data_IF_918440797410
#
_entry.id   IF_918440797410
#
_cell.length_a   1.000
_cell.length_b   1.000
_cell.length_c   1.000
_cell.angle_alpha   90.00
_cell.angle_beta   90.00
_cell.angle_gamma   90.00
#
_symmetry.space_group_name_H-M   'P 1'
#
loop_
_entity.id
_entity.type
_entity.pdbx_description
1 polymer ?
#
# COMPACT_ATOMS: atom_id res chain seq x y z
N UNK A 1 3.57 -6.30 -16.49
CA UNK A 1 2.82 -7.81 -15.97
C UNK A 1 3.73 -8.82 -16.20
N UNK A 2 4.46 -9.26 -17.23
CA UNK A 2 5.82 -9.60 -16.93
C UNK A 2 6.95 -10.01 -16.02
N UNK A 3 7.03 -8.42 -15.73
CA UNK A 3 7.74 -8.20 -14.62
C UNK A 3 7.61 -8.99 -13.13
N UNK A 4 6.71 -8.42 -13.22
CA UNK A 4 5.96 -8.72 -11.59
C UNK A 4 5.13 -10.41 -11.79
N UNK A 5 5.13 -11.38 -12.75
CA UNK A 5 5.17 -12.44 -12.68
C UNK A 5 6.53 -13.40 -12.45
N UNK A 6 7.61 -12.68 -13.30
CA UNK A 6 9.26 -13.19 -13.29
C UNK A 6 9.33 -13.09 -11.95
N UNK A 7 8.92 -11.80 -10.88
CA UNK A 7 9.22 -11.53 -9.64
C UNK A 7 8.33 -12.44 -8.82
N UNK A 8 7.27 -12.66 -8.76
CA UNK A 8 6.64 -13.72 -8.41
C UNK A 8 6.98 -15.27 -8.32
N UNK A 9 7.37 -15.55 -9.40
CA UNK A 9 8.11 -16.85 -9.76
C UNK A 9 9.27 -17.20 -9.19
N UNK A 10 10.60 -16.77 -9.15
CA UNK A 10 11.32 -16.00 -8.35
C UNK A 10 11.27 -16.50 -7.30
N UNK A 11 10.15 -15.64 -6.17
CA UNK A 11 9.90 -15.75 -4.89
C UNK A 11 9.52 -17.29 -4.41
N UNK A 12 8.71 -17.66 -5.08
CA UNK A 12 8.34 -19.24 -5.06
C UNK A 12 9.63 -20.03 -5.09
N UNK A 13 10.28 -20.42 -6.16
CA UNK A 13 11.26 -20.70 -5.83
C UNK A 13 12.11 -21.14 -4.98
N UNK A 14 12.72 -19.52 -4.47
CA UNK A 14 13.24 -19.36 -2.89
C UNK A 14 12.88 -19.89 -1.54
N UNK A 15 11.34 -19.73 -1.84
CA UNK A 15 10.25 -20.64 -0.76
C UNK A 15 10.61 -21.97 -1.01
N UNK A 16 10.05 -22.67 -2.07
CA UNK A 16 10.72 -24.05 -2.39
C UNK A 16 11.68 -24.87 -1.93
N UNK A 17 12.77 -24.10 -2.24
CA UNK A 17 14.20 -24.22 -1.84
C UNK A 17 14.33 -24.76 -0.27
N UNK A 18 13.56 -23.67 0.40
CA UNK A 18 14.06 -23.53 1.81
C UNK A 18 13.22 -24.50 2.33
N UNK A 19 11.70 -24.58 2.12
CA UNK A 19 11.02 -26.01 2.71
C UNK A 19 12.04 -26.77 1.53
N UNK A 20 12.48 -27.20 0.95
CA UNK A 20 12.93 -28.67 0.82
C UNK A 20 14.30 -28.91 1.89
N UNK A 21 15.08 -27.65 2.21
CA UNK A 21 16.27 -27.49 3.18
C UNK A 21 15.47 -27.29 4.55
N UNK A 22 14.63 -27.66 4.74
CA UNK A 22 14.05 -27.68 6.17
C UNK A 22 14.17 -26.50 7.36
N UNK A 23 14.23 -25.21 6.25
CA UNK A 23 14.34 -23.97 6.55
C UNK A 23 12.72 -23.46 6.99
N UNK A 24 12.82 -22.46 8.19
CA UNK A 24 11.29 -21.71 8.64
C UNK A 24 10.88 -21.00 7.62
N UNK A 25 9.42 -20.88 7.58
CA UNK A 25 9.28 -19.40 6.95
C UNK A 25 9.74 -18.34 7.17
N UNK A 26 10.17 -18.05 8.67
CA UNK A 26 10.84 -16.92 8.93
C UNK A 26 12.10 -16.38 8.10
N UNK A 27 13.14 -17.27 7.65
CA UNK A 27 14.20 -17.10 6.90
C UNK A 27 12.97 -16.89 5.09
N UNK A 28 12.54 -17.09 5.03
CA UNK A 28 11.82 -16.61 3.91
C UNK A 28 10.43 -15.46 3.88
N UNK A 29 10.88 -14.65 4.52
CA UNK A 29 9.58 -13.79 4.94
C UNK A 29 9.45 -12.26 3.73
N UNK A 30 11.15 -11.97 3.60
CA UNK A 30 10.75 -10.96 2.33
C UNK A 30 10.42 -11.63 0.96
N UNK A 31 10.83 -13.09 0.92
CA UNK A 31 10.27 -13.42 -0.48
C UNK A 31 8.97 -14.17 -0.64
N UNK A 32 8.22 -14.18 0.85
CA UNK A 32 6.75 -14.54 1.14
C UNK A 32 6.08 -13.05 0.47
N UNK A 33 6.97 -11.76 1.53
CA UNK A 33 5.69 -10.75 1.13
C UNK A 33 5.94 -10.18 -0.13
N UNK A 34 6.91 -10.36 -1.20
CA UNK A 34 7.46 -10.18 -2.39
C UNK A 34 6.66 -10.81 -3.16
N UNK A 35 5.99 -12.55 -2.93
CA UNK A 35 5.37 -13.04 -3.58
C UNK A 35 3.96 -12.35 -3.39
N UNK A 36 3.15 -12.18 -1.85
CA UNK A 36 2.16 -11.53 -1.93
C UNK A 36 1.62 -10.57 -2.34
N UNK A 37 2.41 -9.62 -2.51
CA UNK A 37 2.83 -8.02 -3.21
C UNK A 37 2.56 -8.55 -4.67
N UNK A 38 3.03 -8.83 -5.26
CA UNK A 38 3.27 -9.42 -6.90
C UNK A 38 1.44 -9.93 -6.91
N UNK A 39 1.37 -10.66 -6.21
CA UNK A 39 0.06 -11.87 -6.53
C UNK A 39 -1.20 -10.44 -6.76
N UNK A 40 -0.94 -9.45 -5.47
CA UNK A 40 -2.24 -8.68 -5.81
C UNK A 40 -1.94 -7.53 -6.57
N UNK A 41 -1.02 -7.06 -7.08
CA UNK A 41 -1.02 -6.47 -8.28
C UNK A 41 -1.20 -7.18 -9.44
N UNK A 42 -0.76 -8.61 -9.71
CA UNK A 42 -1.56 -9.52 -10.59
C UNK A 42 -3.15 -9.18 -11.15
N UNK A 43 -3.32 -9.37 -10.22
CA UNK A 43 -5.06 -10.03 -9.07
C UNK A 43 -5.79 -8.02 -9.61
N UNK A 44 -4.90 -6.80 -9.34
CA UNK A 44 -5.50 -5.86 -10.38
C UNK A 44 -5.37 -5.59 -11.07
N UNK A 45 -3.98 -5.90 -11.94
CA UNK A 45 -3.66 -6.13 -13.15
C UNK A 45 -4.54 -6.59 -14.35
N UNK A 46 -4.98 -8.21 -13.93
CA UNK A 46 -5.76 -8.72 -14.69
C UNK A 46 -7.12 -8.37 -15.04
N UNK A 47 -7.46 -7.32 -14.49
CA UNK A 47 -8.76 -6.62 -14.64
C UNK A 47 -8.48 -5.24 -15.84
N UNK A 48 -7.13 -5.31 -16.39
CA UNK A 48 -7.32 -3.70 -17.46
C UNK A 48 -6.25 -4.60 -18.42
N UNK A 49 -7.39 -5.04 -19.83
CA UNK A 49 -7.22 -5.82 -20.74
C UNK A 49 -6.53 -4.91 -21.40
N UNK A 50 -4.50 -4.78 -21.39
CA UNK A 50 -3.68 -4.85 -22.37
C UNK A 50 -3.06 -5.60 -23.67
N UNK A 51 -3.30 -5.21 -24.77
CA UNK A 51 -3.55 -5.63 -25.87
C UNK A 51 -2.43 -6.21 -26.68
N UNK A 52 -1.24 -6.13 -25.76
CA UNK A 52 0.14 -6.60 -26.69
C UNK A 52 1.23 -7.68 -26.46
N UNK A 53 0.41 -8.53 -25.49
CA UNK A 53 1.45 -10.04 -24.85
C UNK A 53 0.37 -10.79 -24.09
N UNK A 54 -0.67 -11.08 -24.67
CA UNK A 54 -1.72 -11.36 -23.95
C UNK A 54 -1.51 -13.40 -24.00
N UNK A 55 -1.34 -13.77 -24.48
CA UNK A 55 -0.99 -15.03 -24.87
C UNK A 55 0.86 -15.18 -24.31
N UNK A 56 1.24 -14.68 -24.21
CA UNK A 56 2.65 -14.96 -23.16
C UNK A 56 2.59 -14.35 -21.67
N UNK A 57 1.51 -13.30 -21.31
CA UNK A 57 1.25 -13.45 -19.91
C UNK A 57 0.47 -14.17 -19.45
N UNK A 58 -0.31 -15.06 -20.39
CA UNK A 58 -1.00 -16.59 -20.14
C UNK A 58 -0.34 -17.03 -19.33
N UNK A 59 0.50 -17.57 -20.56
CA UNK A 59 1.43 -18.84 -20.24
C UNK A 59 2.64 -18.93 -19.40
N UNK A 60 2.93 -17.47 -18.86
CA UNK A 60 3.60 -17.20 -17.55
C UNK A 60 2.55 -17.17 -16.28
N UNK A 61 1.13 -16.67 -16.55
CA UNK A 61 0.29 -16.82 -15.21
C UNK A 61 -0.11 -18.60 -14.97
N UNK A 62 -0.16 -19.58 -16.51
CA UNK A 62 -0.06 -20.67 -16.08
C UNK A 62 1.13 -21.54 -15.59
N UNK A 63 2.78 -21.33 -15.93
CA UNK A 63 3.31 -21.40 -15.02
C UNK A 63 3.29 -21.19 -13.43
N UNK A 64 2.78 -19.51 -13.39
CA UNK A 64 3.23 -19.51 -12.02
C UNK A 64 1.90 -20.19 -11.03
N UNK A 65 0.91 -20.81 -11.56
CA UNK A 65 0.14 -21.51 -11.05
C UNK A 65 0.19 -22.96 -10.51
N UNK A 66 1.22 -23.66 -11.22
CA UNK A 66 1.73 -25.04 -11.40
C UNK A 66 2.82 -24.64 -10.84
N UNK A 67 3.90 -23.76 -10.53
CA UNK A 67 4.58 -23.41 -8.99
C UNK A 67 3.66 -23.04 -7.89
N UNK A 68 2.82 -23.00 -7.74
CA UNK A 68 2.34 -22.59 -6.53
C UNK A 68 1.39 -23.86 -5.76
N UNK A 69 0.65 -24.62 -7.31
CA UNK A 69 0.60 -26.17 -6.70
C UNK A 69 1.88 -26.91 -5.64
N UNK A 70 2.67 -26.73 -6.61
CA UNK A 70 4.43 -27.23 -6.33
C UNK A 70 4.76 -26.88 -4.98
N UNK A 71 4.55 -25.64 -4.43
CA UNK A 71 4.67 -25.58 -3.49
C UNK A 71 3.71 -25.75 -2.18
N UNK A 72 2.59 -25.87 -2.61
CA UNK A 72 1.50 -26.38 -1.59
C UNK A 72 2.00 -27.38 -1.38
N UNK A 73 1.86 -28.50 -2.70
CA UNK A 73 2.28 -29.94 -2.30
C UNK A 73 3.65 -30.07 -1.43
N UNK A 74 4.16 -29.51 -1.63
CA UNK A 74 5.84 -29.50 -0.79
C UNK A 74 5.55 -28.99 0.67
N UNK A 75 4.85 -27.96 0.96
CA UNK A 75 4.43 -27.70 1.93
C UNK A 75 4.15 -28.47 3.03
N UNK A 76 3.36 -29.41 2.30
CA UNK A 76 1.98 -30.43 2.99
C UNK A 76 2.85 -31.24 3.39
N UNK A 77 3.85 -32.16 2.36
CA UNK A 77 4.69 -33.70 2.48
C UNK A 77 6.10 -33.11 3.08
N UNK A 78 7.12 -32.12 2.84
CA UNK A 78 8.34 -31.61 2.95
C UNK A 78 8.27 -30.92 4.51
N UNK A 79 7.45 -30.10 4.28
CA UNK A 79 7.23 -29.15 5.95
C UNK A 79 6.53 -29.66 7.10
N UNK A 80 7.15 -29.26 7.88
CA UNK A 80 6.39 -29.10 9.75
C UNK A 80 4.51 -29.48 9.04
N UNK A 81 3.93 -30.61 10.57
CA UNK A 81 2.50 -30.33 9.99
C UNK A 81 2.26 -28.91 10.16
N UNK A 82 0.86 -28.25 9.56
CA UNK A 82 0.46 -27.30 10.29
C UNK A 82 1.17 -26.21 8.51
N UNK A 83 2.35 -26.20 8.61
CA UNK A 83 3.12 -25.28 7.81
C UNK A 83 2.22 -24.49 6.41
N UNK A 84 1.07 -25.21 5.78
CA UNK A 84 0.79 -24.13 4.82
C UNK A 84 -0.72 -23.38 5.68
N UNK A 85 -0.81 -24.05 6.43
CA UNK A 85 -1.82 -22.99 7.41
C UNK A 85 -1.18 -21.78 7.88
N UNK A 86 0.32 -22.03 8.40
CA UNK A 86 0.68 -21.22 9.10
C UNK A 86 1.04 -19.55 7.54
N UNK A 87 1.74 -20.77 6.55
CA UNK A 87 1.72 -19.79 5.51
C UNK A 87 0.36 -19.38 4.90
N UNK A 88 -1.04 -19.43 5.29
CA UNK A 88 -2.10 -18.85 5.08
C UNK A 88 -2.46 -17.89 6.02
N UNK A 89 -2.30 -17.87 7.51
CA UNK A 89 -2.12 -16.93 8.58
C UNK A 89 -1.14 -15.63 8.18
N UNK A 90 -0.07 -15.90 7.60
CA UNK A 90 1.39 -15.08 7.42
C UNK A 90 0.59 -14.67 6.07
N UNK A 91 0.06 -14.99 5.50
CA UNK A 91 -0.71 -13.93 3.71
C UNK A 91 -1.76 -13.21 4.39
N UNK A 92 -2.97 -13.59 5.34
CA UNK A 92 -3.52 -12.69 6.41
C UNK A 92 -3.20 -11.31 6.93
N UNK A 93 -1.99 -12.04 7.68
CA UNK A 93 -1.11 -10.63 8.60
C UNK A 93 -0.93 -9.71 7.79
N UNK A 94 -0.25 -9.98 6.29
CA UNK A 94 0.21 -9.17 5.72
C UNK A 94 -0.39 -8.27 4.80
N UNK A 95 -2.15 -8.97 4.35
CA UNK A 95 -3.16 -8.14 3.75
C UNK A 95 -3.01 -7.24 4.86
N UNK A 96 -3.59 -7.57 6.78
CA UNK A 96 -4.10 -6.55 7.96
C UNK A 96 -2.94 -5.48 7.38
N UNK A 97 -1.44 -5.64 7.76
CA UNK A 97 -0.66 -4.69 7.89
C UNK A 97 -0.84 -3.49 6.81
N UNK A 98 -1.02 -4.15 5.45
CA UNK A 98 -1.65 -3.25 4.11
C UNK A 98 -2.30 -2.31 3.94
N UNK A 99 -3.44 -2.68 4.85
CA UNK A 99 -4.49 -2.02 5.02
C UNK A 99 -4.33 -1.14 6.20
N UNK A 100 -3.64 -1.40 7.14
CA UNK A 100 -3.51 -0.74 8.29
C UNK A 100 -2.23 0.69 8.02
N UNK A 101 -1.16 0.30 7.30
CA UNK A 101 -0.31 1.06 6.87
C UNK A 101 -1.05 2.34 6.15
N UNK A 102 -2.32 1.77 4.74
CA UNK A 102 -3.01 2.63 3.92
C UNK A 102 -4.10 3.37 4.92
N UNK A 103 -4.41 2.87 5.57
CA UNK A 103 -5.13 3.84 7.12
C UNK A 103 -4.55 5.13 7.56
N UNK A 104 -3.61 4.25 8.28
CA UNK A 104 -2.34 4.77 9.18
C UNK A 104 -1.48 6.26 8.22
N UNK A 105 -1.29 6.20 7.08
CA UNK A 105 -1.13 7.24 5.84
C UNK A 105 -2.15 8.13 5.66
N UNK A 106 -3.38 7.61 5.21
CA UNK A 106 -4.22 8.73 5.11
C UNK A 106 -4.60 9.62 6.48
N UNK A 107 -4.81 8.80 7.26
CA UNK A 107 -4.73 9.65 8.91
C UNK A 107 -3.84 10.75 8.70
N UNK A 108 -2.57 10.12 8.72
CA UNK A 108 -1.29 11.34 8.71
C UNK A 108 -2.02 12.34 7.75
N UNK A 109 -2.36 12.41 6.30
CA UNK A 109 -2.72 12.92 5.66
C UNK A 109 -3.56 14.20 6.12
N UNK A 110 -4.57 13.46 6.29
CA UNK A 110 -5.18 14.35 6.75
C UNK A 110 -5.61 15.00 8.41
N UNK A 111 -4.61 14.67 9.15
CA UNK A 111 -4.02 15.64 9.91
C UNK A 111 -3.24 16.83 10.00
N UNK A 112 -1.99 16.35 8.55
CA UNK A 112 -1.49 17.99 8.55
C UNK A 112 -2.43 18.88 7.14
N UNK A 113 -3.27 17.95 6.54
CA UNK A 113 -4.19 19.24 6.13
C UNK A 113 -5.49 19.71 6.92
N UNK A 114 -5.33 19.17 7.84
CA UNK A 114 -6.23 19.97 8.66
C UNK A 114 -5.80 20.83 9.53
N UNK A 115 -4.30 20.49 9.88
CA UNK A 115 -3.61 21.44 10.69
C UNK A 115 -3.18 22.96 9.72
N UNK A 116 -2.89 22.54 8.39
CA UNK A 116 -2.47 23.81 7.27
C UNK A 116 -4.29 24.58 7.47
N UNK A 117 -5.18 23.94 7.11
CA UNK A 117 -6.79 24.81 6.91
C UNK A 117 -6.65 25.76 8.38
N UNK A 118 -6.77 24.90 9.43
CA UNK A 118 -6.94 25.93 10.71
C UNK A 118 -5.86 27.18 11.04
N UNK A 119 -4.77 26.92 10.49
CA UNK A 119 -3.90 28.19 10.14
C UNK A 119 -4.22 29.02 9.39
N UNK A 120 -4.81 28.90 7.90
CA UNK A 120 -5.26 29.84 7.48
C UNK A 120 -6.27 30.13 7.70
N UNK A 121 -7.49 29.29 8.40
CA UNK A 121 -8.60 30.47 8.96
C UNK A 121 -8.06 31.07 9.82
N UNK A 122 -6.76 31.42 10.97
CA UNK A 122 -6.45 32.35 11.42
C UNK A 122 -5.95 33.44 10.84
N UNK A 123 -5.12 32.80 10.07
CA UNK A 123 -4.62 34.10 8.97
C UNK A 123 -5.76 35.14 8.61
N UNK A 124 -6.91 34.10 7.92
CA UNK A 124 -8.01 35.34 7.45
C UNK A 124 -9.08 35.97 8.25
N UNK A 125 -9.01 35.36 9.77
CA UNK A 125 -9.60 35.97 10.50
C UNK A 125 -8.69 36.82 11.30
N UNK A 126 -7.47 37.09 11.16
CA UNK A 126 -6.29 38.52 11.85
C UNK A 126 -6.73 39.22 10.80
N UNK A 127 -6.55 38.97 9.34
CA UNK A 127 -6.79 40.24 8.26
C UNK A 127 -7.91 41.11 8.03
N UNK A 128 -8.65 40.23 8.65
CA UNK A 128 -10.29 40.42 8.41
C UNK A 128 -10.69 41.50 9.68
N UNK A 129 -10.13 41.18 10.87
CA UNK A 129 -9.92 41.74 12.14
C UNK A 129 -8.93 43.05 12.15
N UNK A 130 -7.93 43.35 11.14
CA UNK A 130 -6.74 44.46 10.50
C UNK A 130 -7.86 45.04 10.41
N UNK A 131 -8.46 44.56 8.79
CA UNK A 131 -9.23 45.52 8.01
C UNK A 131 -10.38 46.17 8.26
N UNK A 132 -11.03 45.95 9.51
CA UNK A 132 -12.28 46.25 10.15
C UNK A 132 -11.53 48.00 10.99
N UNK A 133 -10.31 47.21 11.86
CA UNK A 133 -9.69 48.06 12.17
C UNK A 133 -9.54 49.33 11.80
N UNK A 134 -8.49 49.25 10.84
CA UNK A 134 -8.55 50.58 9.45
C UNK A 134 -9.71 50.87 9.64
N UNK A 135 -10.60 50.96 9.18
CA UNK A 135 -11.54 51.40 8.61
C UNK A 135 -12.31 52.04 9.59
N UNK A 136 -12.38 51.71 11.08
CA UNK A 136 -12.74 52.37 11.92
C UNK A 136 -11.86 53.72 11.98
N UNK A 137 -10.43 53.31 11.82
CA UNK A 137 -9.36 54.90 12.21
C UNK A 137 -9.90 55.33 10.93
N UNK A 138 -9.53 55.30 10.26
CA UNK A 138 -10.00 56.10 8.65
C UNK A 138 -11.31 56.57 9.26
N UNK A 139 -12.47 56.44 9.49
CA UNK A 139 -13.56 57.10 9.86
C UNK A 139 -13.64 57.95 10.84
N UNK A 140 -12.89 57.28 12.01
CA UNK A 140 -12.72 58.20 12.83
C UNK A 140 -11.29 59.96 12.20
N UNK A 141 -10.55 59.58 11.63
CA UNK A 141 -9.82 60.59 11.49
C UNK A 141 -10.62 61.97 10.27
N UNK A 142 -11.60 61.38 9.72
CA UNK A 142 -12.06 61.26 8.43
C UNK A 142 -13.10 62.52 9.29
N UNK A 143 -14.13 62.01 10.75
CA UNK A 143 -14.68 62.85 11.54
C UNK A 143 -14.17 63.84 11.91
N UNK A 144 -12.91 64.32 12.70
CA UNK A 144 -11.87 64.66 13.17
C UNK A 144 -11.46 66.16 12.12
N UNK A 145 -11.94 65.72 10.91
CA UNK A 145 -11.50 67.20 10.01
C UNK A 145 -12.72 67.57 9.46
N UNK A 146 -13.49 67.61 10.51
CA UNK A 146 -15.16 67.91 10.27
C UNK A 146 -15.49 68.92 10.81
N UNK A 147 -15.08 69.44 11.94
CA UNK A 147 -15.06 70.62 12.44
C UNK A 147 -13.83 71.73 12.55
#
# INVERSE_FOLDING_TARGET
MLEEIAAANKAIDIMLQSVKHGKDLSHCAEACGNYFNNKSILARRSNKKGRGSALQNFMELEKLREKEAELRTTMKLAGRPGLWEDFLEFQKQCKRERIRQERSKKQLENATMAQVMRWFKYMMGATASLFSMLMAVMEFLNAGKGE
#
